data_IF_462332605458
#
_entry.id   IF_462332605458
#
_cell.length_a   1.000
_cell.length_b   1.000
_cell.length_c   1.000
_cell.angle_alpha   90.00
_cell.angle_beta   90.00
_cell.angle_gamma   90.00
#
_symmetry.space_group_name_H-M   'P 1'
#
loop_
_entity.id
_entity.type
_entity.pdbx_description
1 polymer ?
#
# COMPACT_ATOMS: atom_id res chain seq x y z
N UNK A 1 -9.15 11.20 -3.78
CA UNK A 1 -7.35 11.87 -4.50
C UNK A 1 -6.68 12.44 -2.84
N UNK A 2 -7.11 13.46 -2.32
CA UNK A 2 -6.53 14.30 -1.19
C UNK A 2 -6.03 13.72 -0.45
N UNK A 3 -6.29 12.38 0.05
CA UNK A 3 -5.90 11.80 1.32
C UNK A 3 -4.29 11.18 1.00
N UNK A 4 -4.63 10.47 -0.12
CA UNK A 4 -3.27 10.27 -0.81
C UNK A 4 -2.23 11.16 -1.01
N UNK A 5 -2.57 12.11 -1.97
CA UNK A 5 -1.74 13.58 -1.51
C UNK A 5 -1.49 14.04 -0.23
N UNK A 6 -2.16 13.60 0.74
CA UNK A 6 -1.72 13.95 2.13
C UNK A 6 -0.70 12.81 3.21
N UNK A 7 -0.85 11.47 2.63
CA UNK A 7 -0.24 10.61 3.20
C UNK A 7 1.62 10.83 2.44
N UNK A 8 1.59 11.66 1.15
CA UNK A 8 2.57 11.65 0.30
C UNK A 8 3.63 12.92 1.21
N UNK A 9 3.01 13.74 1.39
CA UNK A 9 3.40 15.19 2.01
C UNK A 9 3.99 14.37 3.83
N UNK A 10 3.31 14.04 4.36
CA UNK A 10 3.92 13.58 5.57
C UNK A 10 5.01 12.54 5.41
N UNK A 11 5.54 11.99 4.05
CA UNK A 11 6.73 11.37 4.55
C UNK A 11 8.47 11.99 3.79
N UNK A 12 7.60 13.16 3.51
CA UNK A 12 8.81 14.25 3.18
C UNK A 12 9.51 15.28 3.95
N UNK A 13 8.48 15.34 4.88
CA UNK A 13 8.77 15.82 6.31
C UNK A 13 9.62 14.80 7.30
N UNK A 14 9.94 13.98 6.95
CA UNK A 14 10.68 13.19 7.84
C UNK A 14 11.38 12.43 7.77
N UNK A 15 12.19 12.35 6.39
CA UNK A 15 13.82 12.29 6.50
C UNK A 15 14.40 11.56 4.93
N UNK A 16 13.89 12.29 4.01
CA UNK A 16 14.26 11.95 3.35
C UNK A 16 15.11 12.34 2.76
N UNK A 17 16.49 13.00 3.24
CA UNK A 17 17.74 13.63 3.27
C UNK A 17 18.72 12.96 3.79
N UNK A 18 18.13 12.16 5.08
CA UNK A 18 19.26 11.54 5.74
C UNK A 18 19.71 10.18 5.26
N UNK A 19 18.98 9.12 4.63
CA UNK A 19 19.34 7.68 4.58
C UNK A 19 19.83 8.05 3.24
N UNK A 20 20.06 8.21 2.19
CA UNK A 20 20.15 8.23 0.96
C UNK A 20 22.37 8.26 0.56
N UNK A 21 23.01 9.15 1.75
CA UNK A 21 23.93 9.03 1.91
C UNK A 21 24.51 8.77 3.63
N UNK A 22 25.49 7.65 3.86
CA UNK A 22 25.99 7.44 5.13
C UNK A 22 25.63 6.69 5.58
N UNK A 23 26.64 5.33 5.94
CA UNK A 23 27.12 5.63 7.34
C UNK A 23 28.32 3.93 7.03
N UNK A 24 29.69 4.19 7.07
CA UNK A 24 30.60 2.95 7.13
C UNK A 24 30.34 2.69 8.48
N UNK A 25 30.55 1.63 8.78
CA UNK A 25 31.14 0.59 9.82
C UNK A 25 31.08 0.67 11.50
N UNK A 26 31.06 -0.35 11.95
CA UNK A 26 30.59 0.17 13.63
C UNK A 26 30.09 -1.55 14.14
N UNK A 27 31.02 -2.94 14.42
CA UNK A 27 30.84 -3.94 15.51
C UNK A 27 30.58 -2.96 17.10
N UNK A 28 29.58 -3.28 17.28
CA UNK A 28 29.70 -4.36 18.97
C UNK A 28 28.72 -4.23 20.00
N UNK A 29 28.14 -5.33 20.03
CA UNK A 29 27.35 -5.65 21.43
C UNK A 29 26.46 -5.29 22.57
N UNK A 30 25.87 -6.04 22.69
CA UNK A 30 25.22 -6.62 24.25
C UNK A 30 23.74 -5.60 24.22
N UNK A 31 22.64 -6.64 24.23
CA UNK A 31 21.73 -6.61 24.82
C UNK A 31 20.62 -7.91 24.56
N UNK A 32 20.27 -8.84 25.47
CA UNK A 32 19.15 -10.27 24.50
C UNK A 32 17.82 -8.99 24.89
N UNK A 33 17.19 -8.58 23.51
CA UNK A 33 16.60 -8.41 23.70
C UNK A 33 15.17 -9.33 23.62
N UNK A 34 13.61 -9.27 24.33
CA UNK A 34 13.20 -9.95 24.52
C UNK A 34 12.36 -11.08 23.16
N UNK A 35 11.97 -12.26 23.47
CA UNK A 35 12.42 -12.94 22.37
C UNK A 35 11.08 -12.08 21.11
N UNK A 36 11.85 -11.68 19.76
CA UNK A 36 10.93 -10.71 18.59
C UNK A 36 9.75 -11.72 18.46
N UNK A 37 8.59 -11.13 17.96
CA UNK A 37 8.17 -12.07 17.65
C UNK A 37 8.60 -12.87 16.09
N UNK A 38 8.07 -14.13 16.42
CA UNK A 38 8.08 -14.96 15.44
C UNK A 38 8.46 -13.77 14.04
N UNK A 39 9.45 -13.78 13.09
CA UNK A 39 9.16 -12.79 11.56
C UNK A 39 8.48 -13.78 10.45
N UNK A 40 7.07 -13.81 10.40
CA UNK A 40 7.07 -14.24 9.11
C UNK A 40 7.47 -13.70 8.10
N UNK A 41 8.06 -14.19 6.93
CA UNK A 41 8.31 -13.44 5.96
C UNK A 41 9.18 -12.64 6.04
N UNK A 42 9.83 -12.20 6.90
CA UNK A 42 10.68 -11.12 7.89
C UNK A 42 10.14 -10.00 8.09
N UNK A 43 8.35 -10.14 8.63
CA UNK A 43 7.95 -9.00 8.96
C UNK A 43 7.53 -9.29 10.61
N UNK A 44 7.71 -8.39 11.29
CA UNK A 44 6.70 -8.25 12.29
C UNK A 44 5.51 -7.67 12.69
N UNK A 45 4.77 -8.04 12.55
CA UNK A 45 3.41 -7.85 12.59
C UNK A 45 2.71 -7.73 14.10
N UNK A 46 2.31 -6.31 14.20
CA UNK A 46 1.99 -5.86 15.48
C UNK A 46 0.46 -6.16 15.67
N UNK A 47 -0.14 -6.76 16.77
CA UNK A 47 -1.45 -7.17 17.24
C UNK A 47 -2.12 -5.99 16.93
N UNK A 48 -1.90 -4.59 17.91
CA UNK A 48 -2.69 -3.44 17.51
C UNK A 48 -2.84 -2.83 16.21
N UNK A 49 -3.76 -2.00 15.75
CA UNK A 49 -4.49 -1.48 14.85
C UNK A 49 -4.30 0.01 15.24
N UNK A 50 -3.61 1.23 14.01
CA UNK A 50 -3.64 0.53 12.78
C UNK A 50 -2.15 -0.40 12.55
N UNK A 51 -2.12 -0.79 11.50
CA UNK A 51 -0.79 -1.36 11.35
C UNK A 51 -0.34 -1.13 9.47
N UNK A 52 -1.17 -0.50 8.80
CA UNK A 52 -0.86 0.14 7.65
C UNK A 52 -0.45 1.75 7.52
N UNK A 53 0.37 1.67 7.12
CA UNK A 53 1.35 3.10 7.05
C UNK A 53 1.92 3.72 8.26
N UNK A 54 0.97 3.77 9.76
CA UNK A 54 1.54 4.35 10.56
C UNK A 54 2.22 3.80 11.62
N UNK A 55 2.53 4.53 12.17
CA UNK A 55 3.81 4.30 13.26
C UNK A 55 3.16 5.52 14.32
N UNK A 56 3.42 5.21 15.54
CA UNK A 56 3.24 6.31 16.74
C UNK A 56 4.20 7.58 16.15
N UNK A 57 5.00 7.82 15.82
CA UNK A 57 5.58 8.82 15.60
C UNK A 57 4.68 9.21 14.66
N UNK A 58 4.23 8.76 13.10
CA UNK A 58 3.77 9.47 12.17
C UNK A 58 2.36 9.63 12.41
N UNK A 59 1.32 8.96 13.30
CA UNK A 59 0.48 9.63 14.26
C UNK A 59 0.78 10.74 14.61
N UNK A 60 1.59 11.06 15.34
CA UNK A 60 1.69 12.19 15.94
C UNK A 60 2.26 13.47 14.80
N UNK A 61 2.92 12.94 14.25
CA UNK A 61 3.33 14.08 12.91
C UNK A 61 1.51 14.41 12.53
N UNK A 62 0.88 13.24 12.04
CA UNK A 62 -0.77 13.28 11.40
C UNK A 62 -1.09 14.33 12.13
N UNK A 63 -1.25 13.79 13.29
CA UNK A 63 -2.49 14.84 14.21
C UNK A 63 -1.58 16.36 14.35
N UNK A 64 -0.47 17.06 14.20
CA UNK A 64 -0.33 18.22 14.33
C UNK A 64 0.30 18.85 12.97
N UNK A 65 -0.28 18.00 11.84
CA UNK A 65 -0.50 18.54 10.51
C UNK A 65 -2.02 18.55 10.77
N UNK A 66 -3.30 17.72 11.28
CA UNK A 66 -4.71 18.04 11.11
C UNK A 66 -4.89 19.08 11.68
N UNK A 67 -4.20 19.48 13.13
CA UNK A 67 -4.41 20.80 13.68
C UNK A 67 -4.18 22.11 12.77
N UNK A 68 -3.27 22.29 12.25
CA UNK A 68 -2.98 22.74 11.05
C UNK A 68 -3.16 23.11 9.78
N UNK A 69 -4.08 22.06 9.18
CA UNK A 69 -5.12 22.06 7.71
C UNK A 69 -6.39 22.27 8.06
N UNK A 70 -7.24 21.73 9.34
CA UNK A 70 -8.50 21.71 9.58
C UNK A 70 -9.46 21.09 8.42
N UNK A 71 -8.73 20.06 7.88
CA UNK A 71 -9.46 18.89 6.87
C UNK A 71 -11.34 18.56 7.45
N UNK A 72 -12.29 19.17 6.84
CA UNK A 72 -13.50 18.84 6.60
C UNK A 72 -14.17 18.08 6.23
N UNK A 73 -14.18 16.31 6.09
CA UNK A 73 -14.24 15.30 4.41
C UNK A 73 -15.89 15.20 4.52
N UNK A 74 -15.92 15.61 3.52
CA UNK A 74 -17.46 14.83 2.97
C UNK A 74 -17.99 13.65 3.44
N UNK A 75 -19.21 13.33 3.34
CA UNK A 75 -19.73 11.68 4.23
C UNK A 75 -19.38 10.69 2.94
N UNK A 76 -19.11 11.10 1.72
CA UNK A 76 -18.74 9.91 0.51
C UNK A 76 -17.51 9.84 0.39
N UNK A 77 -16.80 10.87 0.86
CA UNK A 77 -15.28 10.67 1.23
C UNK A 77 -14.62 9.65 1.86
N UNK A 78 -14.58 8.52 1.83
CA UNK A 78 -13.99 7.07 2.66
C UNK A 78 -12.91 7.48 2.81
N UNK A 79 -11.95 8.00 2.00
CA UNK A 79 -10.38 8.10 2.54
C UNK A 79 -10.09 9.07 3.47
N UNK A 80 -10.49 10.62 3.36
CA UNK A 80 -10.50 11.62 4.05
C UNK A 80 -10.61 11.13 5.48
N UNK A 81 -12.38 10.75 5.63
CA UNK A 81 -12.83 10.24 6.66
C UNK A 81 -12.42 9.07 7.67
N UNK A 82 -11.57 8.10 6.96
CA UNK A 82 -10.66 6.86 7.41
C UNK A 82 -9.01 8.08 8.20
N UNK A 83 -8.73 8.96 7.24
CA UNK A 83 -7.42 9.79 7.60
C UNK A 83 -7.98 10.29 9.05
N UNK A 84 -9.11 11.23 9.41
CA UNK A 84 -9.91 12.01 10.26
C UNK A 84 -10.25 10.99 11.21
N UNK A 85 -10.75 10.00 11.09
CA UNK A 85 -10.75 8.96 12.33
C UNK A 85 -9.64 8.44 13.05
N UNK A 86 -8.36 7.90 11.85
CA UNK A 86 -7.07 7.60 12.67
C UNK A 86 -6.35 8.73 13.21
N UNK A 87 -6.52 9.84 12.71
CA UNK A 87 -5.46 10.75 13.53
C UNK A 87 -6.61 11.46 15.06
N UNK A 88 -7.97 11.53 14.82
CA UNK A 88 -8.74 11.65 16.01
C UNK A 88 -9.55 10.84 17.01
N UNK A 89 -9.50 9.76 16.47
CA UNK A 89 -10.60 8.39 17.01
C UNK A 89 -11.44 8.82 17.16
N UNK A 90 -12.13 10.28 16.79
CA UNK A 90 -13.70 10.37 16.76
C UNK A 90 -14.64 9.44 15.64
N UNK A 91 -15.42 8.85 16.31
CA UNK A 91 -16.37 7.88 15.59
C UNK A 91 -17.68 7.96 14.74
N UNK A 92 -17.25 9.37 14.63
CA UNK A 92 -18.19 10.59 13.46
C UNK A 92 -17.94 10.18 12.49
N UNK A 93 -16.35 10.10 12.26
CA UNK A 93 -15.11 9.91 10.90
C UNK A 93 -15.67 8.40 10.70
N UNK A 94 -15.12 7.36 11.80
CA UNK A 94 -15.60 6.07 11.20
C UNK A 94 -16.51 5.32 10.34
N UNK A 95 -18.00 5.93 10.90
CA UNK A 95 -19.24 5.62 10.30
C UNK A 95 -19.59 5.64 8.81
N UNK A 96 -19.35 6.33 8.63
CA UNK A 96 -19.64 6.89 6.80
C UNK A 96 -18.63 5.68 6.14
N UNK A 97 -17.57 5.46 7.10
CA UNK A 97 -16.33 4.82 5.86
C UNK A 97 -16.88 3.09 6.52
N UNK A 98 -16.93 2.59 7.49
CA UNK A 98 -17.74 1.28 8.05
C UNK A 98 -18.73 1.25 6.96
N UNK A 99 -19.87 2.22 7.07
CA UNK A 99 -21.24 1.47 6.04
C UNK A 99 -20.75 1.72 4.50
N UNK A 100 -19.77 2.15 3.88
CA UNK A 100 -19.32 1.68 2.27
C UNK A 100 -18.36 0.63 2.39
N UNK A 101 -17.61 0.26 3.34
CA UNK A 101 -17.43 -1.27 3.58
C UNK A 101 -18.22 -2.12 3.35
N UNK A 102 -19.06 -2.13 4.53
CA UNK A 102 -20.28 -3.31 4.78
C UNK A 102 -20.88 -3.01 3.45
N UNK A 103 -20.85 -2.33 2.49
CA UNK A 103 -22.47 -2.47 1.39
C UNK A 103 -21.27 -2.56 0.13
N UNK A 104 -20.17 -2.13 0.14
CA UNK A 104 -18.91 -3.14 -1.10
C UNK A 104 -19.45 -4.36 -1.22
N UNK A 105 -19.92 -4.38 -2.52
CA UNK A 105 -19.47 -6.13 -3.05
C UNK A 105 -18.82 -5.83 -4.05
N UNK A 106 -18.14 -6.41 -4.51
CA UNK A 106 -17.53 -7.46 -6.65
C UNK A 106 -18.78 -8.61 -6.75
N UNK A 107 -19.83 -7.79 -7.34
CA UNK A 107 -20.86 -8.94 -7.80
C UNK A 107 -19.84 -10.21 -8.31
N UNK A 108 -20.20 -11.57 -8.28
CA UNK A 108 -19.66 -12.84 -8.77
C UNK A 108 -19.59 -13.18 -10.41
N UNK A 109 -20.54 -12.37 -10.79
CA UNK A 109 -20.22 -12.15 -12.27
C UNK A 109 -19.22 -11.28 -12.65
N UNK A 110 -18.93 -10.22 -12.06
CA UNK A 110 -17.44 -9.37 -11.84
C UNK A 110 -16.39 -10.07 -11.62
N UNK A 111 -16.35 -11.22 -10.61
CA UNK A 111 -15.29 -11.71 -10.48
C UNK A 111 -14.83 -12.77 -11.04
N UNK A 112 -15.74 -13.56 -11.88
CA UNK A 112 -15.25 -14.23 -13.07
C UNK A 112 -14.69 -14.09 -14.39
N UNK A 113 -14.90 -12.27 -14.14
CA UNK A 113 -14.27 -12.24 -16.04
C UNK A 113 -12.64 -12.17 -15.21
N UNK A 114 -11.78 -12.69 -16.70
CA UNK A 114 -10.44 -12.39 -16.85
C UNK A 114 -9.73 -11.40 -16.07
N UNK A 115 -9.84 -10.21 -16.34
CA UNK A 115 -9.31 -9.60 -15.28
C UNK A 115 -10.57 -8.69 -14.65
N UNK A 116 -10.50 -8.22 -13.43
CA UNK A 116 -11.22 -7.52 -12.34
C UNK A 116 -10.41 -6.09 -11.82
N UNK A 117 -11.00 -5.36 -12.95
CA UNK A 117 -10.62 -3.85 -12.47
C UNK A 117 -11.27 -3.85 -11.15
N UNK A 118 -12.66 -3.62 -10.53
CA UNK A 118 -13.62 -3.71 -8.84
C UNK A 118 -12.33 -4.32 -8.42
N UNK A 119 -11.62 -4.92 -7.87
CA UNK A 119 -10.84 -5.08 -6.90
C UNK A 119 -9.38 -5.09 -7.47
N UNK A 120 -8.85 -4.73 -8.77
CA UNK A 120 -7.71 -3.83 -8.99
C UNK A 120 -7.56 -2.16 -8.13
N UNK A 121 -9.06 -1.98 -8.20
CA UNK A 121 -9.51 -0.43 -7.73
C UNK A 121 -9.30 -0.06 -6.19
N UNK A 122 -9.68 -1.51 -5.79
CA UNK A 122 -10.34 -1.52 -4.39
C UNK A 122 -9.40 -1.16 -3.21
N UNK A 123 -8.27 -0.38 -3.62
CA UNK A 123 -7.48 -0.11 -2.58
C UNK A 123 -7.50 0.27 -1.35
N UNK A 124 -8.43 1.40 -1.18
CA UNK A 124 -9.29 1.87 0.00
C UNK A 124 -9.58 0.76 0.67
N UNK A 125 -10.30 0.08 0.29
CA UNK A 125 -10.62 -0.90 1.38
C UNK A 125 -10.03 -1.79 2.78
N UNK A 126 -8.89 -2.47 2.38
CA UNK A 126 -7.89 -2.68 3.50
C UNK A 126 -7.20 -2.17 4.28
N UNK A 127 -6.88 -0.20 3.32
CA UNK A 127 -6.36 0.69 4.37
C UNK A 127 -7.36 0.85 5.33
N UNK A 128 -8.80 1.46 5.09
CA UNK A 128 -9.75 2.08 6.00
C UNK A 128 -10.38 0.92 6.87
N UNK A 129 -10.57 -0.45 6.63
CA UNK A 129 -10.66 -1.14 7.48
C UNK A 129 -9.71 -1.25 8.74
N UNK A 130 -8.26 -1.26 8.39
CA UNK A 130 -7.15 -1.44 9.31
C UNK A 130 -7.22 0.06 10.20
N UNK A 131 -7.68 1.14 9.37
CA UNK A 131 -7.39 2.47 9.85
C UNK A 131 -9.01 2.79 11.50
N UNK A 132 -9.80 1.69 10.66
CA UNK A 132 -11.19 2.45 11.79
C UNK A 132 -11.80 1.11 12.15
N UNK A 133 -10.55 -0.05 12.15
CA UNK A 133 -11.09 -1.21 12.75
C UNK A 133 -11.28 -0.76 14.50
N UNK A 134 -10.59 -0.02 15.53
CA UNK A 134 -11.31 0.19 16.43
C UNK A 134 -12.37 0.73 16.85
N UNK A 135 -13.36 1.45 15.65
CA UNK A 135 -14.51 1.61 15.80
C UNK A 135 -15.97 0.83 15.42
N UNK A 136 -15.08 -0.22 15.10
CA UNK A 136 -16.15 -1.40 14.36
C UNK A 136 -16.76 -2.36 15.29
N UNK A 137 -17.62 -2.75 15.50
CA UNK A 137 -18.22 -3.72 16.54
C UNK A 137 -17.56 -5.27 15.74
N UNK A 138 -17.30 -6.29 16.77
CA UNK A 138 -17.04 -7.28 16.52
C UNK A 138 -17.69 -8.24 14.97
N UNK A 139 -19.18 -8.44 15.34
CA UNK A 139 -19.60 -8.41 14.04
C UNK A 139 -19.36 -7.37 12.33
N UNK A 140 -19.15 -5.96 12.90
CA UNK A 140 -18.72 -5.41 11.43
C UNK A 140 -17.32 -5.70 11.03
N UNK A 141 -16.15 -6.22 12.20
CA UNK A 141 -15.04 -6.78 11.24
C UNK A 141 -14.91 -7.86 10.90
N UNK A 142 -16.15 -9.06 11.48
CA UNK A 142 -16.18 -10.25 10.84
C UNK A 142 -16.70 -10.12 9.00
N UNK A 143 -17.86 -9.55 8.89
CA UNK A 143 -18.54 -9.23 7.64
C UNK A 143 -17.26 -8.82 6.34
N UNK A 144 -16.27 -8.40 6.76
CA UNK A 144 -15.44 -7.45 5.57
C UNK A 144 -14.40 -8.90 5.72
N UNK A 145 -13.99 -9.49 6.88
CA UNK A 145 -13.04 -10.64 6.81
C UNK A 145 -13.31 -11.58 5.46
N UNK A 146 -15.06 -12.03 5.70
CA UNK A 146 -15.50 -13.06 5.38
C UNK A 146 -15.09 -13.03 3.53
N UNK A 147 -16.21 -11.68 3.34
CA UNK A 147 -16.52 -11.50 2.16
C UNK A 147 -15.43 -11.31 1.38
N UNK A 148 -14.05 -10.51 1.97
CA UNK A 148 -12.87 -10.36 1.11
C UNK A 148 -12.00 -11.43 0.63
N UNK A 149 -12.05 -12.37 1.72
CA UNK A 149 -11.54 -13.83 1.61
C UNK A 149 -12.12 -14.33 0.22
N UNK A 150 -13.53 -14.40 -0.16
CA UNK A 150 -13.50 -14.65 -1.43
C UNK A 150 -13.33 -14.50 -2.27
N UNK A 151 -13.20 -13.14 -2.38
CA UNK A 151 -12.46 -11.49 -3.82
C UNK A 151 -11.28 -12.20 -3.66
N UNK A 152 -10.20 -12.57 -2.85
CA UNK A 152 -8.56 -13.14 -2.83
C UNK A 152 -8.66 -14.44 -3.45
N UNK A 153 -9.22 -15.43 -2.87
CA UNK A 153 -9.43 -16.66 -4.01
C UNK A 153 -9.94 -16.71 -5.10
N UNK A 154 -10.62 -15.54 -5.70
CA UNK A 154 -11.16 -15.86 -6.85
C UNK A 154 -10.09 -15.09 -7.98
N UNK A 155 -9.25 -13.98 -7.35
CA UNK A 155 -8.54 -13.61 -7.97
C UNK A 155 -6.90 -14.01 -7.69
N UNK A 156 -6.08 -14.77 -6.86
CA UNK A 156 -5.07 -15.00 -6.81
C UNK A 156 -4.59 -15.53 -7.64
N UNK A 157 -5.00 -16.72 -8.08
CA UNK A 157 -4.96 -17.83 -9.51
C UNK A 157 -5.25 -17.12 -11.15
N UNK A 158 -5.91 -15.87 -11.42
CA UNK A 158 -6.15 -15.94 -12.50
C UNK A 158 -5.24 -15.89 -13.18
N UNK A 159 -5.74 -16.14 -15.02
CA UNK A 159 -4.44 -16.20 -15.81
C UNK A 159 -3.87 -14.25 -16.23
N UNK A 160 -4.86 -13.46 -16.27
CA UNK A 160 -4.85 -11.92 -16.30
C UNK A 160 -4.41 -11.39 -14.92
N UNK A 161 -3.22 -10.51 -14.59
CA UNK A 161 -2.92 -10.07 -13.87
C UNK A 161 -2.12 -11.09 -12.78
N UNK A 162 -2.66 -12.39 -12.68
CA UNK A 162 -1.86 -13.41 -11.97
C UNK A 162 -0.42 -13.62 -11.95
N UNK A 163 0.22 -14.11 -10.90
CA UNK A 163 1.34 -14.65 -10.90
C UNK A 163 2.58 -14.48 -11.88
N UNK A 164 1.87 -15.03 -13.14
CA UNK A 164 2.46 -14.95 -14.59
C UNK A 164 2.56 -13.62 -15.27
N UNK A 165 2.27 -12.33 -14.26
CA UNK A 165 2.22 -11.10 -15.28
C UNK A 165 2.72 -9.98 -14.50
N UNK A 166 4.51 -10.06 -14.30
CA UNK A 166 4.54 -9.01 -13.37
C UNK A 166 5.00 -7.82 -14.22
N UNK A 167 4.46 -7.42 -15.13
CA UNK A 167 4.50 -6.43 -16.19
C UNK A 167 3.36 -5.88 -15.92
N UNK A 168 2.27 -6.53 -15.31
CA UNK A 168 0.37 -6.14 -15.54
C UNK A 168 0.23 -5.14 -14.55
N UNK A 169 -0.29 -4.10 -14.99
CA UNK A 169 -1.30 -3.14 -13.92
C UNK A 169 -2.19 -3.98 -13.07
N UNK A 170 -2.58 -4.40 -13.31
CA UNK A 170 -3.59 -6.04 -13.00
C UNK A 170 -3.16 -6.42 -11.74
N UNK A 171 -2.00 -7.31 -12.12
CA UNK A 171 -0.83 -7.81 -10.73
C UNK A 171 -0.34 -6.69 -9.97
N UNK A 172 -0.27 -5.51 -10.06
CA UNK A 172 0.38 -4.48 -9.35
C UNK A 172 -0.67 -3.91 -8.65
N UNK A 173 -2.24 -3.92 -8.92
CA UNK A 173 -3.43 -3.76 -8.17
C UNK A 173 -3.60 -5.10 -7.11
N UNK A 174 -3.59 -6.07 -7.56
CA UNK A 174 -4.21 -7.45 -7.01
C UNK A 174 -3.10 -7.58 -6.17
N UNK A 175 -1.53 -7.62 -5.77
CA UNK A 175 -0.49 -7.29 -5.18
C UNK A 175 -1.06 -6.35 -4.14
N UNK A 176 -0.85 -5.32 -4.28
CA UNK A 176 -0.94 -3.78 -3.32
C UNK A 176 -2.17 -4.71 -2.64
N UNK A 177 -3.28 -5.22 -2.77
CA UNK A 177 -4.78 -5.06 -2.24
C UNK A 177 -4.31 -6.29 -1.09
N UNK A 178 -4.21 -7.69 -1.88
CA UNK A 178 -3.61 -8.93 -1.02
C UNK A 178 -2.91 -8.63 0.20
N UNK A 179 -1.24 -7.87 -0.31
CA UNK A 179 -0.71 -7.82 0.65
C UNK A 179 -1.41 -6.89 2.04
N UNK A 180 -1.79 -5.84 1.52
CA UNK A 180 -2.45 -5.12 2.35
C UNK A 180 -3.51 -5.55 3.39
N UNK A 181 -4.32 -6.42 2.58
CA UNK A 181 -5.33 -6.91 3.41
C UNK A 181 -4.82 -8.31 4.15
N UNK A 182 -3.43 -8.87 4.01
CA UNK A 182 -3.31 -9.92 4.63
C UNK A 182 -2.91 -9.23 5.83
N UNK A 183 -1.79 -8.08 6.06
CA UNK A 183 -1.19 -7.20 7.13
C UNK A 183 -2.16 -6.72 7.65
N UNK A 184 -3.33 -5.76 7.21
CA UNK A 184 -4.56 -5.08 8.06
C UNK A 184 -5.33 -6.52 8.60
N UNK A 185 -5.31 -7.74 8.20
CA UNK A 185 -6.02 -8.72 9.04
C UNK A 185 -5.60 -10.45 9.87
N UNK A 186 -4.21 -9.59 9.68
CA UNK A 186 -3.32 -10.75 10.14
C UNK A 186 -3.76 -11.35 11.32
N UNK A 187 -3.94 -10.75 12.65
CA UNK A 187 -4.50 -12.07 13.88
C UNK A 187 -5.98 -12.16 13.46
N UNK A 188 -6.37 -11.78 13.15
CA UNK A 188 -8.00 -11.66 12.66
C UNK A 188 -8.31 -12.89 11.82
N UNK A 189 -7.89 -12.96 10.91
CA UNK A 189 -8.38 -13.87 9.47
C UNK A 189 -7.35 -14.74 9.65
N UNK A 190 -7.56 -16.37 9.74
CA UNK A 190 -7.03 -17.67 9.25
C UNK A 190 -6.01 -17.63 8.51
N UNK A 191 -6.67 -16.84 7.28
CA UNK A 191 -6.37 -17.16 5.92
C UNK A 191 -4.90 -16.16 5.79
N UNK A 192 -4.86 -15.09 6.48
CA UNK A 192 -3.86 -14.13 6.35
C UNK A 192 -2.56 -14.77 6.31
N UNK A 193 -2.07 -15.45 6.62
CA UNK A 193 -1.09 -15.69 6.16
C UNK A 193 -1.10 -16.39 5.02
N UNK A 194 -1.77 -17.18 4.75
CA UNK A 194 -1.42 -17.74 3.12
C UNK A 194 -1.99 -16.72 1.97
N UNK A 195 -2.33 -15.79 2.53
CA UNK A 195 -2.57 -14.14 1.70
C UNK A 195 -0.76 -13.80 1.33
N UNK A 196 -0.18 -12.93 2.75
CA UNK A 196 0.93 -13.07 2.74
C UNK A 196 2.01 -13.98 2.28
N UNK A 197 1.70 -15.10 2.38
CA UNK A 197 2.76 -16.12 1.37
C UNK A 197 2.50 -15.77 0.01
N UNK A 198 1.19 -15.81 -0.24
CA UNK A 198 1.06 -15.38 -1.73
C UNK A 198 1.53 -14.00 -2.47
N UNK A 199 1.47 -13.21 -1.53
CA UNK A 199 2.02 -11.93 -2.38
C UNK A 199 3.61 -12.09 -2.25
N UNK A 200 3.99 -11.92 -0.76
CA UNK A 200 5.52 -11.98 -0.61
C UNK A 200 6.57 -12.77 -1.44
N UNK A 201 5.87 -14.36 -1.58
CA UNK A 201 6.59 -15.74 -2.12
C UNK A 201 6.25 -15.50 -3.68
N UNK A 202 4.79 -15.99 -4.14
CA UNK A 202 4.39 -16.32 -5.48
C UNK A 202 4.68 -14.98 -5.81
N UNK A 203 4.32 -13.80 -5.63
CA UNK A 203 4.04 -12.49 -7.07
C UNK A 203 5.46 -11.92 -6.07
N UNK A 204 5.82 -11.74 -5.12
CA UNK A 204 7.00 -10.95 -5.32
C UNK A 204 8.25 -11.77 -5.58
N UNK A 205 8.75 -12.81 -4.82
CA UNK A 205 9.89 -13.37 -5.07
C UNK A 205 10.11 -13.73 -6.17
N UNK A 206 9.02 -14.94 -6.60
CA UNK A 206 9.03 -16.05 -7.20
C UNK A 206 8.97 -15.04 -8.89
N UNK A 207 7.99 -14.49 -8.85
CA UNK A 207 7.73 -13.93 -10.26
C UNK A 207 8.53 -12.46 -10.66
N UNK A 208 7.71 -11.00 -9.72
CA UNK A 208 8.49 -9.92 -9.98
C UNK A 208 10.08 -10.00 -9.51
N UNK A 209 11.01 -10.24 -8.86
CA UNK A 209 12.13 -10.53 -8.92
C UNK A 209 13.16 -10.97 -10.21
N UNK A 210 12.75 -12.15 -10.51
CA UNK A 210 13.16 -12.95 -11.83
C UNK A 210 12.66 -11.57 -12.81
N UNK A 211 11.36 -11.33 -12.64
CA UNK A 211 11.18 -10.32 -14.30
C UNK A 211 12.08 -9.19 -14.29
N UNK A 212 11.96 -8.33 -12.94
CA UNK A 212 13.09 -6.87 -12.57
C UNK A 212 14.40 -7.33 -13.03
N UNK A 213 15.26 -8.54 -12.66
CA UNK A 213 16.13 -8.72 -12.88
C UNK A 213 16.98 -8.82 -14.24
N UNK A 214 15.48 -9.81 -15.34
CA UNK A 214 16.28 -9.98 -16.71
C UNK A 214 15.15 -9.20 -17.76
N UNK A 215 14.18 -8.52 -17.40
CA UNK A 215 13.53 -7.87 -18.33
C UNK A 215 12.94 -6.88 -17.90
N UNK A 216 13.06 -6.13 -16.84
CA UNK A 216 12.67 -4.76 -16.76
C UNK A 216 13.69 -4.05 -16.22
N UNK A 217 15.08 -4.46 -16.73
CA UNK A 217 16.18 -3.79 -16.86
C UNK A 217 16.03 -2.01 -17.34
N UNK A 218 16.56 -0.98 -16.72
CA UNK A 218 16.78 0.53 -16.55
C UNK A 218 15.62 0.77 -15.68
N UNK A 219 14.48 -0.29 -14.77
CA UNK A 219 13.12 0.59 -14.44
C UNK A 219 12.66 0.87 -15.12
N UNK A 220 12.26 0.59 -16.80
CA UNK A 220 11.41 0.75 -17.92
C UNK A 220 10.34 -0.05 -17.24
N UNK A 221 8.76 0.61 -17.22
CA UNK A 221 7.50 -0.40 -17.28
C UNK A 221 6.99 -0.56 -18.27
N UNK A 222 6.99 -2.06 -18.11
CA UNK A 222 6.64 -2.47 -19.57
C UNK A 222 5.44 -2.19 -20.51
N UNK A 223 4.40 -1.71 -19.51
CA UNK A 223 3.10 -1.17 -20.06
C UNK A 223 3.43 0.41 -20.43
N UNK A 224 4.59 0.67 -20.43
CA UNK A 224 4.37 2.31 -21.07
C UNK A 224 4.33 3.59 -20.02
N UNK A 225 4.02 4.62 -20.67
CA UNK A 225 3.94 6.04 -19.32
C UNK A 225 2.73 6.04 -19.11
N UNK A 226 1.47 5.82 -19.81
CA UNK A 226 0.27 5.38 -18.68
C UNK A 226 0.08 4.13 -17.92
N UNK A 227 -0.04 3.13 -18.49
CA UNK A 227 0.24 2.08 -17.25
C UNK A 227 1.00 1.46 -16.26
N UNK A 228 2.14 1.50 -16.86
CA UNK A 228 3.40 1.52 -16.20
C UNK A 228 3.53 2.41 -14.83
N UNK A 229 2.72 3.42 -14.84
CA UNK A 229 2.84 4.49 -13.58
C UNK A 229 2.33 3.61 -12.41
N UNK A 230 1.10 2.25 -12.39
CA UNK A 230 0.94 1.78 -11.51
C UNK A 230 1.98 0.73 -10.75
N UNK A 231 2.95 0.82 -11.60
CA UNK A 231 4.03 -0.33 -10.89
C UNK A 231 4.92 0.30 -10.32
N UNK A 232 4.88 1.43 -10.67
CA UNK A 232 5.74 2.73 -9.42
C UNK A 232 4.35 3.35 -7.99
N UNK A 233 3.07 3.55 -8.82
CA UNK A 233 2.33 4.40 -7.81
C UNK A 233 1.73 3.30 -6.41
N UNK A 234 1.34 1.99 -6.93
CA UNK A 234 0.59 0.54 -6.21
C UNK A 234 1.39 -0.03 -5.37
N UNK A 235 2.43 0.01 -4.94
CA UNK A 235 3.63 -0.21 -4.02
C UNK A 235 3.93 0.42 -2.93
N UNK A 236 3.44 1.93 -3.44
CA UNK A 236 3.84 2.67 -2.39
C UNK A 236 3.95 2.89 -0.29
N UNK A 237 2.28 2.02 -0.70
CA UNK A 237 1.89 2.27 0.23
C UNK A 237 1.95 0.94 1.12
N UNK A 238 2.17 -0.31 0.72
CA UNK A 238 2.17 -1.88 0.97
C UNK A 238 4.13 -1.75 1.36
N UNK A 239 4.76 -0.83 0.63
CA UNK A 239 6.11 -0.94 0.80
C UNK A 239 6.36 -0.01 1.80
N UNK A 240 6.27 0.85 1.78
CA UNK A 240 6.56 1.62 2.94
C UNK A 240 5.82 0.78 4.46
N UNK A 241 5.01 0.28 4.31
CA UNK A 241 4.15 -0.30 5.27
C UNK A 241 5.29 -2.04 5.70
N UNK A 242 5.44 -2.77 5.26
CA UNK A 242 6.25 -3.79 4.69
C UNK A 242 8.22 -2.78 5.42
N UNK A 243 8.00 -2.36 4.95
CA UNK A 243 9.49 -1.82 5.53
C UNK A 243 9.68 -1.12 7.11
N UNK A 244 8.64 -0.64 7.73
CA UNK A 244 8.17 -0.49 8.89
C UNK A 244 8.37 -1.42 9.84
N UNK A 245 7.46 -2.80 9.58
CA UNK A 245 7.36 -4.22 9.73
C UNK A 245 8.58 -4.99 9.65
N UNK A 246 9.90 -4.30 9.35
CA UNK A 246 10.90 -5.32 9.27
C UNK A 246 11.80 -5.49 7.89
N UNK A 247 10.86 -5.37 6.97
CA UNK A 247 11.71 -5.97 5.15
C UNK A 247 11.41 -4.66 4.10
N UNK A 248 12.74 -4.45 3.92
CA UNK A 248 12.39 -3.47 2.97
C UNK A 248 12.67 -4.06 1.11
N UNK A 249 11.41 -3.84 0.54
CA UNK A 249 11.31 -4.48 -0.67
C UNK A 249 11.89 -3.53 -2.11
N UNK A 250 12.12 -2.10 -1.58
CA UNK A 250 12.44 -1.21 -2.42
C UNK A 250 14.27 -1.77 -2.26
N UNK A 251 14.67 -2.66 -1.54
CA UNK A 251 16.00 -2.55 -1.59
C UNK A 251 16.30 -3.82 -2.23
N UNK A 252 15.71 -4.85 -2.34
CA UNK A 252 15.41 -6.01 -3.09
C UNK A 252 15.92 -6.14 -4.55
N UNK A 253 15.30 -5.12 -5.12
CA UNK A 253 15.60 -4.82 -6.57
C UNK A 253 16.11 -3.45 -6.68
N UNK A 254 17.02 -3.21 -8.15
CA UNK A 254 17.53 -2.22 -8.75
C UNK A 254 16.43 -1.21 -9.37
N UNK A 255 15.32 -2.02 -10.06
CA UNK A 255 14.15 -1.40 -10.40
C UNK A 255 13.72 -0.68 -10.37
N UNK A 256 13.14 -0.06 -8.99
CA UNK A 256 12.99 1.55 -8.38
C UNK A 256 13.88 2.44 -8.40
N UNK A 257 14.91 2.35 -8.40
CA UNK A 257 16.21 3.50 -8.17
C UNK A 257 15.90 3.37 -9.78
N UNK A 258 16.10 2.36 -10.65
CA UNK A 258 16.18 3.03 -12.49
C UNK A 258 15.19 3.76 -12.30
N UNK A 259 14.10 3.14 -12.03
CA UNK A 259 12.59 4.27 -12.41
C UNK A 259 12.60 5.31 -11.83
N UNK A 260 13.18 5.71 -11.40
CA UNK A 260 13.07 7.33 -11.16
C UNK A 260 14.26 8.09 -12.28
N UNK A 261 15.09 7.29 -12.87
CA UNK A 261 15.57 7.65 -13.48
C UNK A 261 14.70 7.49 -14.62
N UNK A 262 14.37 6.54 -15.38
CA UNK A 262 13.47 6.34 -16.70
C UNK A 262 12.39 7.27 -16.46
N UNK A 263 11.59 8.01 -15.04
CA UNK A 263 10.59 8.66 -15.39
C UNK A 263 11.38 10.25 -15.70
N UNK A 264 12.60 10.60 -15.18
CA UNK A 264 12.92 11.90 -15.64
C UNK A 264 13.08 11.60 -17.09
N UNK A 265 13.48 10.87 -18.29
CA UNK A 265 14.12 10.83 -19.17
C UNK A 265 12.38 10.75 -20.28
N UNK A 266 11.55 9.96 -19.86
CA UNK A 266 10.58 9.63 -20.47
C UNK A 266 9.50 11.34 -20.57
N UNK A 267 9.86 11.91 -19.41
CA UNK A 267 9.69 12.90 -18.80
C UNK A 267 10.06 14.05 -20.05
N UNK A 268 9.01 14.72 -21.22
CA UNK A 268 9.58 15.67 -22.04
C UNK A 268 9.71 16.95 -21.55
N UNK A 269 10.83 18.14 -21.78
CA UNK A 269 10.74 19.12 -21.58
C UNK A 269 9.87 20.22 -21.40
N UNK A 270 9.03 20.42 -20.58
CA UNK A 270 7.44 20.97 -20.63
C UNK A 270 7.31 21.77 -21.52
N UNK A 271 6.49 21.92 -22.69
CA UNK A 271 5.74 22.60 -23.28
C UNK A 271 5.55 24.16 -22.64
N UNK A 272 6.57 25.31 -22.82
CA UNK A 272 6.35 26.86 -22.62
C UNK A 272 4.92 27.23 -23.28
N UNK A 273 3.92 26.55 -22.95
CA UNK A 273 2.49 26.88 -23.13
C UNK A 273 1.56 25.99 -23.04
N UNK A 274 0.82 26.50 -21.31
CA UNK A 274 -0.91 26.47 -21.43
C UNK A 274 -1.40 24.90 -21.25
N UNK A 275 -0.63 23.60 -21.49
CA UNK A 275 -1.27 22.34 -21.05
C UNK A 275 -0.52 21.10 -20.57
N UNK A 276 0.18 21.37 -19.55
CA UNK A 276 0.68 20.66 -18.47
C UNK A 276 0.79 20.54 -16.59
N UNK A 277 -0.25 21.26 -16.66
CA UNK A 277 0.03 21.10 -15.11
C UNK A 277 -0.27 20.24 -14.51
N UNK A 278 -0.05 19.17 -14.37
CA UNK A 278 -0.63 17.58 -13.85
C UNK A 278 0.80 17.00 -13.50
N UNK A 279 2.40 16.87 -13.80
CA UNK A 279 2.79 15.64 -13.68
C UNK A 279 4.19 16.37 -12.51
N UNK A 280 4.30 17.71 -12.43
CA UNK A 280 5.65 18.22 -11.27
C UNK A 280 4.43 18.31 -9.37
N UNK A 281 3.14 17.12 -8.96
CA UNK A 281 2.99 17.30 -8.10
C UNK A 281 3.29 16.34 -6.78
N UNK A 282 4.00 15.12 -7.75
CA UNK A 282 4.07 14.16 -7.18
C UNK A 282 5.84 13.57 -6.57
N UNK A 283 6.81 14.60 -7.21
CA UNK A 283 7.88 14.63 -6.57
C UNK A 283 8.40 15.72 -6.05
N UNK A 284 7.82 16.49 -6.14
CA UNK A 284 7.58 18.50 -5.27
C UNK A 284 6.52 18.35 -4.96
N UNK A 285 6.21 17.95 -3.11
CA UNK A 285 5.54 18.18 -2.17
C UNK A 285 5.48 16.83 -0.97
#
# INVERSE_FOLDING_TARGET
>A
MSAVLGMLALSLCSGLTAAWFGNRGGEADHAQKPPAPAATNGLTIPKDHPRIWWSPERLEQGRRWLAKTHLQPRADNVWDNALCYVLTRQKAYARPVITAMLAYQIPEERLRQESVDLYRWNDWFPVVFDWTYGAMTPDERQKPIEKYKGYVDGIRNKPWGGPKMPASNYYWGYFRNELNWAIATYHENPMAQTFLEHALSTRWQDSFLPFAAEQAKGGVPAEGTQYGRYMLQYPVVPFTTVRRLGRDLFRETHFYKEATLWLIYATTPGAQGGCGQAYLSVVSL
#
